data_IF_300410089094
#
_entry.id   IF_300410089094
#
_cell.length_a   1.000
_cell.length_b   1.000
_cell.length_c   1.000
_cell.angle_alpha   90.00
_cell.angle_beta   90.00
_cell.angle_gamma   90.00
#
_symmetry.space_group_name_H-M   'P 1'
#
loop_
_entity.id
_entity.type
_entity.pdbx_description
1 polymer ?
#
# COMPACT_ATOMS: atom_id res chain seq x y z
N UNK A 1 -18.33 -2.77 21.94
CA UNK A 1 -19.86 -2.63 22.07
C UNK A 1 -20.49 -4.06 21.35
N UNK A 2 -20.62 -3.92 20.12
CA UNK A 2 -21.33 -4.97 19.36
C UNK A 2 -20.30 -5.77 18.28
N UNK A 3 -19.59 -5.39 18.03
CA UNK A 3 -18.74 -6.00 17.43
C UNK A 3 -17.78 -6.84 17.40
N UNK A 4 -17.22 -7.22 18.96
CA UNK A 4 -16.63 -7.59 19.71
C UNK A 4 -17.34 -8.98 19.94
N UNK A 5 -18.79 -9.06 20.46
CA UNK A 5 -19.17 -10.57 20.25
C UNK A 5 -19.11 -10.99 19.19
N UNK A 6 -19.01 -9.98 18.15
CA UNK A 6 -19.32 -10.89 16.70
C UNK A 6 -18.40 -11.49 16.39
N UNK A 7 -17.36 -10.73 16.31
CA UNK A 7 -15.96 -11.27 16.38
C UNK A 7 -15.17 -12.29 17.40
N UNK A 8 -15.87 -12.56 18.34
CA UNK A 8 -15.24 -13.28 19.24
C UNK A 8 -16.00 -14.95 18.74
N UNK A 9 -17.17 -14.49 18.27
CA UNK A 9 -18.18 -16.22 17.91
C UNK A 9 -17.53 -16.12 15.90
N UNK A 10 -17.12 -15.52 15.31
CA UNK A 10 -16.37 -15.68 13.93
C UNK A 10 -14.91 -16.28 14.25
N UNK A 11 -13.95 -16.09 15.43
CA UNK A 11 -13.06 -16.46 15.68
C UNK A 11 -13.11 -18.06 16.22
N UNK A 12 -14.12 -18.71 17.21
CA UNK A 12 -14.20 -19.50 17.78
C UNK A 12 -14.81 -20.66 16.57
N UNK A 13 -16.13 -19.76 15.26
CA UNK A 13 -15.66 -20.35 13.92
C UNK A 13 -15.13 -20.72 13.41
N UNK A 14 -14.05 -20.09 13.11
CA UNK A 14 -13.12 -20.33 12.66
C UNK A 14 -11.73 -21.54 12.60
N UNK A 15 -11.40 -21.13 14.13
CA UNK A 15 -10.33 -21.82 14.60
C UNK A 15 -11.12 -23.44 15.16
N UNK A 16 -12.40 -23.67 14.82
CA UNK A 16 -13.25 -24.92 14.55
C UNK A 16 -13.71 -25.36 13.32
N UNK A 17 -13.17 -24.76 12.51
CA UNK A 17 -13.31 -24.91 11.01
C UNK A 17 -11.69 -24.86 10.30
N UNK A 18 -10.96 -24.58 10.65
CA UNK A 18 -8.87 -24.65 10.42
C UNK A 18 -8.82 -26.15 11.20
N UNK A 19 -9.37 -26.59 12.24
CA UNK A 19 -8.80 -27.99 12.88
C UNK A 19 -9.81 -28.98 12.54
N UNK A 20 -10.76 -28.97 11.90
CA UNK A 20 -11.38 -29.90 11.61
C UNK A 20 -11.24 -30.17 10.31
N UNK A 21 -11.56 -29.17 9.20
CA UNK A 21 -11.45 -29.76 7.92
C UNK A 21 -10.21 -29.26 6.55
N UNK A 22 -9.08 -28.73 7.58
CA UNK A 22 -7.89 -28.07 6.69
C UNK A 22 -9.03 -27.08 5.88
N UNK A 23 -8.88 -25.99 6.39
CA UNK A 23 -9.59 -25.03 5.62
C UNK A 23 -9.04 -24.76 3.95
N UNK A 24 -10.09 -24.71 3.18
CA UNK A 24 -9.43 -24.29 1.13
C UNK A 24 -9.55 -22.62 1.47
N UNK A 25 -8.22 -22.29 0.89
CA UNK A 25 -7.77 -21.25 1.05
C UNK A 25 -9.44 -20.15 0.50
N UNK A 26 -10.05 -21.12 -0.57
CA UNK A 26 -11.87 -20.21 -1.12
C UNK A 26 -12.71 -19.88 0.33
N UNK A 27 -12.18 -20.12 1.43
CA UNK A 27 -13.07 -20.07 2.21
C UNK A 27 -12.72 -18.61 3.10
N UNK A 28 -11.17 -18.07 3.15
CA UNK A 28 -10.65 -17.13 3.29
C UNK A 28 -10.80 -15.87 2.34
N UNK A 29 -10.66 -15.99 0.98
CA UNK A 29 -11.23 -15.57 -0.34
C UNK A 29 -12.37 -15.35 -0.20
N UNK A 30 -13.57 -16.07 -0.01
CA UNK A 30 -14.82 -15.50 0.63
C UNK A 30 -15.38 -14.83 1.26
N UNK A 31 -14.48 -14.90 2.50
CA UNK A 31 -14.44 -13.80 3.44
C UNK A 31 -14.01 -12.17 3.10
N UNK A 32 -12.88 -12.76 2.29
CA UNK A 32 -12.23 -11.32 2.67
C UNK A 32 -12.62 -10.73 1.23
N UNK A 33 -13.32 -11.26 0.38
CA UNK A 33 -14.26 -11.01 -0.78
C UNK A 33 -15.50 -10.54 -0.35
N UNK A 34 -15.90 -11.18 0.66
CA UNK A 34 -17.48 -10.57 1.62
C UNK A 34 -17.30 -9.78 2.54
N UNK A 35 -16.36 -9.35 2.96
CA UNK A 35 -16.14 -8.26 3.71
C UNK A 35 -15.75 -6.59 2.69
N UNK A 36 -15.28 -7.39 1.13
CA UNK A 36 -14.61 -6.00 0.96
C UNK A 36 -16.36 -5.72 -0.31
N UNK A 37 -17.12 -6.72 -0.44
CA UNK A 37 -17.93 -6.72 -1.21
C UNK A 37 -19.31 -6.32 -0.55
N UNK A 38 -19.49 -6.36 0.61
CA UNK A 38 -20.90 -6.11 1.69
C UNK A 38 -20.72 -4.85 1.80
N UNK A 39 -21.54 -4.43 0.64
CA UNK A 39 -22.11 -2.89 0.48
C UNK A 39 -22.43 -1.89 1.82
N UNK A 40 -22.67 -3.11 3.04
CA UNK A 40 -22.88 -2.02 4.37
C UNK A 40 -21.90 -2.22 5.23
N UNK A 41 -20.84 -2.16 5.05
CA UNK A 41 -19.74 -2.67 6.09
C UNK A 41 -18.74 -0.98 5.35
N UNK A 42 -19.12 -0.25 6.47
CA UNK A 42 -18.76 1.29 6.46
C UNK A 42 -16.71 0.47 6.20
N UNK A 43 -15.76 1.57 5.77
CA UNK A 43 -14.87 1.02 5.34
C UNK A 43 -13.90 0.91 6.43
N UNK A 44 -13.93 2.14 7.28
CA UNK A 44 -13.76 2.68 8.90
C UNK A 44 -14.35 1.64 9.73
N UNK A 45 -15.11 0.59 9.59
CA UNK A 45 -15.23 -0.98 10.55
C UNK A 45 -14.61 -1.88 10.13
N UNK A 46 -13.94 -2.01 8.88
CA UNK A 46 -13.06 -2.60 8.21
C UNK A 46 -11.86 -2.77 9.00
N UNK A 47 -11.02 -1.38 8.59
CA UNK A 47 -9.87 -1.28 9.11
C UNK A 47 -10.01 -1.36 10.68
N UNK A 48 -10.83 -1.09 11.23
CA UNK A 48 -11.05 -1.53 13.16
C UNK A 48 -10.84 -2.82 13.62
N UNK A 49 -11.44 -3.70 12.47
CA UNK A 49 -11.83 -5.00 12.87
C UNK A 49 -10.48 -5.61 12.22
N UNK A 50 -9.91 -5.59 11.20
CA UNK A 50 -8.52 -6.06 10.74
C UNK A 50 -6.84 -5.30 11.35
N UNK A 51 -7.49 -4.24 12.09
CA UNK A 51 -6.56 -3.83 13.05
C UNK A 51 -6.36 -4.74 14.40
N UNK A 52 -7.78 -5.68 14.94
CA UNK A 52 -7.39 -6.10 16.50
C UNK A 52 -6.46 -7.22 16.38
N UNK A 53 -5.77 -7.03 17.46
CA UNK A 53 -4.54 -7.67 17.75
C UNK A 53 -4.84 -9.23 18.13
N UNK A 54 -3.77 -10.08 17.87
CA UNK A 54 -3.68 -11.41 18.25
C UNK A 54 -4.69 -12.82 17.65
N UNK A 55 -5.45 -12.16 16.17
CA UNK A 55 -6.51 -12.51 15.76
C UNK A 55 -6.19 -13.32 14.50
N UNK A 56 -6.05 -14.83 14.19
CA UNK A 56 -5.53 -15.64 13.32
C UNK A 56 -6.28 -14.93 12.02
N UNK A 57 -7.80 -15.60 11.95
CA UNK A 57 -8.28 -15.00 11.11
C UNK A 57 -8.05 -13.81 10.52
N UNK A 58 -7.47 -12.76 11.33
CA UNK A 58 -7.25 -11.63 10.95
C UNK A 58 -6.39 -11.25 10.36
N UNK A 59 -5.59 -11.69 10.36
CA UNK A 59 -3.94 -11.89 10.09
C UNK A 59 -4.08 -12.67 8.50
N UNK A 60 -5.03 -13.74 8.56
CA UNK A 60 -5.24 -14.66 7.59
C UNK A 60 -6.56 -13.92 6.29
N UNK A 61 -7.41 -13.11 6.72
CA UNK A 61 -7.84 -12.41 6.09
C UNK A 61 -7.13 -11.41 5.62
N UNK A 62 -6.45 -10.75 6.38
CA UNK A 62 -5.91 -9.49 5.53
C UNK A 62 -4.43 -9.88 4.81
N UNK A 63 -4.02 -10.74 4.83
CA UNK A 63 -2.81 -11.33 3.88
C UNK A 63 -3.44 -12.18 2.56
N UNK A 64 -4.49 -12.49 2.54
CA UNK A 64 -5.61 -12.61 1.33
C UNK A 64 -5.77 -10.92 0.98
N UNK A 65 -6.28 -10.60 1.54
CA UNK A 65 -6.60 -9.00 1.11
C UNK A 65 -5.74 -8.44 0.32
N UNK A 66 -4.20 -8.70 1.07
CA UNK A 66 -3.18 -7.71 0.02
C UNK A 66 -2.72 -8.63 -0.86
N UNK A 67 -3.00 -9.89 -1.34
CA UNK A 67 -2.88 -10.63 -2.10
C UNK A 67 -3.84 -10.57 -2.98
N UNK A 68 -5.00 -9.61 -2.95
CA UNK A 68 -5.92 -9.97 -4.31
C UNK A 68 -5.40 -8.24 -4.51
N UNK A 69 -5.21 -7.12 -4.41
CA UNK A 69 -5.33 -6.24 -4.35
C UNK A 69 -4.38 -5.87 -5.85
N UNK A 70 -4.48 -5.13 -6.68
CA UNK A 70 -3.48 -5.22 -7.80
C UNK A 70 -2.33 -4.91 -7.15
N UNK A 71 -1.50 -5.66 -7.97
CA UNK A 71 0.19 -5.19 -6.28
C UNK A 71 1.09 -5.46 -7.48
N UNK A 72 2.00 -5.09 -6.92
CA UNK A 72 3.72 -5.30 -7.42
C UNK A 72 3.76 -5.69 -8.93
N UNK A 73 4.32 -5.13 -10.07
CA UNK A 73 4.09 -5.96 -11.42
C UNK A 73 2.96 -6.09 -11.84
N UNK A 74 2.11 -6.28 -11.57
CA UNK A 74 0.76 -5.99 -12.31
C UNK A 74 0.31 -5.01 -13.00
N UNK A 75 0.37 -3.83 -12.99
CA UNK A 75 0.55 -2.56 -13.62
C UNK A 75 1.71 -2.35 -14.95
N UNK A 76 2.62 -3.14 -14.35
CA UNK A 76 3.45 -3.33 -15.53
C UNK A 76 3.43 -3.99 -16.98
N UNK A 77 2.83 -5.11 -16.32
CA UNK A 77 1.76 -5.85 -17.21
C UNK A 77 0.89 -4.90 -18.19
N UNK A 78 0.02 -4.86 -17.37
CA UNK A 78 -1.00 -3.87 -18.08
C UNK A 78 -0.54 -2.69 -18.67
N UNK A 79 0.69 -2.00 -18.48
CA UNK A 79 1.31 -1.00 -18.84
C UNK A 79 1.83 -1.74 -20.48
N UNK A 80 2.81 -2.53 -20.18
CA UNK A 80 3.23 -3.32 -21.46
C UNK A 80 2.45 -3.60 -22.70
N UNK A 81 1.28 -4.26 -22.06
CA UNK A 81 0.26 -4.53 -23.29
C UNK A 81 -0.83 -3.68 -23.60
N UNK A 82 -0.80 -2.75 -23.03
CA UNK A 82 -1.34 -1.45 -23.72
C UNK A 82 -0.68 -0.51 -24.66
N UNK A 83 0.41 -0.50 -24.86
CA UNK A 83 1.93 0.32 -25.27
C UNK A 83 2.45 -0.86 -26.01
N UNK A 84 1.75 -1.06 -27.22
CA UNK A 84 2.43 -1.71 -28.53
C UNK A 84 3.00 -0.49 -29.78
N UNK A 85 3.24 0.88 -28.76
CA UNK A 85 3.56 1.94 -29.44
C UNK A 85 4.00 3.18 -28.53
N UNK A 86 5.69 3.39 -28.91
CA UNK A 86 6.56 4.31 -28.47
C UNK A 86 6.75 4.17 -26.96
N UNK A 87 7.78 3.15 -27.04
CA UNK A 87 8.69 2.72 -25.27
C UNK A 87 9.99 3.95 -25.59
N UNK A 88 9.48 5.16 -25.06
CA UNK A 88 10.21 6.44 -24.88
C UNK A 88 10.04 6.67 -23.29
N UNK A 89 9.09 6.32 -22.85
CA UNK A 89 8.94 6.92 -20.96
C UNK A 89 9.51 5.84 -20.34
N UNK A 90 9.23 4.49 -20.56
CA UNK A 90 10.13 3.69 -19.67
C UNK A 90 11.66 3.42 -19.24
N UNK A 91 12.27 4.46 -19.40
CA UNK A 91 13.60 4.86 -19.07
C UNK A 91 13.98 4.77 -17.66
N UNK A 92 13.00 5.38 -16.83
CA UNK A 92 13.13 5.12 -15.37
C UNK A 92 12.96 4.07 -15.05
N UNK A 93 13.89 3.48 -14.32
CA UNK A 93 13.46 1.98 -14.00
C UNK A 93 12.81 2.52 -12.26
N UNK A 94 13.31 3.19 -12.09
CA UNK A 94 12.96 3.93 -10.01
C UNK A 94 11.57 4.18 -10.25
N UNK A 95 11.26 5.18 -10.80
CA UNK A 95 10.08 6.07 -11.51
C UNK A 95 9.40 4.80 -11.67
N UNK A 96 9.11 3.83 -12.31
CA UNK A 96 8.20 2.54 -12.72
C UNK A 96 7.71 2.03 -11.32
N UNK A 97 9.26 1.77 -10.40
CA UNK A 97 9.10 1.01 -9.40
C UNK A 97 7.59 1.64 -8.17
N UNK A 98 8.40 3.00 -8.46
CA UNK A 98 7.71 3.60 -7.45
C UNK A 98 6.14 4.28 -7.54
N UNK A 99 5.98 4.31 -9.01
CA UNK A 99 4.63 4.57 -9.62
C UNK A 99 3.84 3.39 -9.31
N UNK A 100 4.15 2.32 -9.42
CA UNK A 100 3.43 0.99 -8.93
C UNK A 100 3.49 0.51 -7.52
N UNK A 101 3.90 1.02 -6.47
CA UNK A 101 4.00 1.64 -5.16
C UNK A 101 2.87 2.26 -4.86
N UNK A 102 2.90 3.29 -5.89
CA UNK A 102 1.37 4.64 -5.26
C UNK A 102 0.78 3.76 -5.36
N UNK A 103 0.76 3.28 -6.85
CA UNK A 103 -1.10 2.66 -6.72
C UNK A 103 -1.38 1.70 -6.13
N UNK A 104 -0.60 0.38 -5.64
CA UNK A 104 -0.89 -0.24 -4.85
C UNK A 104 -1.08 0.23 -3.63
N UNK A 105 -1.08 0.99 -2.95
CA UNK A 105 -1.01 1.80 -1.75
C UNK A 105 -2.06 2.53 -1.97
N UNK A 106 -2.84 3.32 -2.75
CA UNK A 106 -3.91 3.80 -3.43
C UNK A 106 -5.04 2.57 -3.17
N UNK A 107 -4.86 1.35 -3.40
CA UNK A 107 -6.02 0.56 -4.32
C UNK A 107 -6.02 0.17 -2.43
N UNK A 108 -5.01 -0.08 -1.87
CA UNK A 108 -4.98 -0.58 -0.70
C UNK A 108 -5.82 -0.06 0.90
N UNK A 109 -5.79 1.35 0.75
CA UNK A 109 -6.47 2.47 1.16
C UNK A 109 -7.60 2.69 1.13
N UNK A 110 -8.10 1.94 -0.06
CA UNK A 110 -9.57 2.25 -0.74
C UNK A 110 -10.40 1.22 0.19
N UNK A 111 -9.65 0.19 0.22
CA UNK A 111 -10.07 -1.32 0.72
C UNK A 111 -10.12 -1.27 2.17
N UNK A 112 -9.52 -0.87 2.83
CA UNK A 112 -9.73 -0.43 4.03
C UNK A 112 -9.42 1.16 4.76
N UNK A 113 -9.45 1.57 5.42
CA UNK A 113 -9.85 2.66 5.62
C UNK A 113 -9.15 2.48 7.07
N UNK A 114 -7.79 3.80 7.16
CA UNK A 114 -6.82 3.48 8.46
C UNK A 114 -7.68 3.71 9.13
N UNK A 115 -7.33 3.00 10.91
CA UNK A 115 -8.24 3.46 11.94
C UNK A 115 -6.97 4.82 12.28
N UNK A 116 -7.53 5.63 13.98
CA UNK A 116 -6.41 6.76 14.62
C UNK A 116 -5.42 5.86 15.30
N UNK A 117 -5.12 5.08 15.16
CA UNK A 117 -4.18 4.74 16.55
C UNK A 117 -3.03 4.41 15.52
N UNK A 118 -1.52 4.86 15.90
CA UNK A 118 -0.51 4.16 15.33
C UNK A 118 -0.19 2.65 15.00
N UNK A 119 -0.30 2.35 16.59
CA UNK A 119 -0.12 0.68 16.25
C UNK A 119 -1.02 -0.11 15.51
N UNK A 120 -2.16 0.54 15.21
CA UNK A 120 -3.37 -0.48 14.49
C UNK A 120 -2.83 -0.23 13.11
N UNK A 121 -2.86 1.49 12.67
CA UNK A 121 -2.18 1.24 11.54
C UNK A 121 -0.94 0.55 10.98
N UNK A 122 0.28 0.41 11.69
CA UNK A 122 1.32 -0.32 11.67
C UNK A 122 1.23 -1.63 11.44
N UNK A 123 0.03 -2.24 11.76
CA UNK A 123 -0.87 -3.69 11.60
C UNK A 123 -1.48 -4.09 10.07
N UNK A 124 -1.78 -2.77 10.17
CA UNK A 124 -2.32 -2.82 8.80
C UNK A 124 -1.49 -2.72 7.37
N UNK A 125 -0.60 -1.83 7.37
CA UNK A 125 0.34 -1.43 6.27
C UNK A 125 1.95 -2.73 6.39
N UNK A 126 2.12 -3.35 7.67
CA UNK A 126 3.19 -4.05 7.53
C UNK A 126 2.52 -5.34 6.45
N UNK A 127 1.72 -6.01 7.08
CA UNK A 127 1.25 -6.79 5.95
C UNK A 127 1.22 -6.46 4.13
N UNK A 128 0.37 -5.97 4.17
CA UNK A 128 0.52 -5.21 3.19
C UNK A 128 1.68 -4.91 2.20
N UNK A 129 2.66 -4.20 3.00
CA UNK A 129 4.50 -4.17 2.34
C UNK A 129 4.96 -6.00 2.18
N UNK A 130 4.64 -6.47 3.12
CA UNK A 130 5.13 -7.91 2.81
C UNK A 130 4.76 -8.62 1.64
N UNK A 131 3.28 -8.28 1.36
CA UNK A 131 2.52 -8.81 0.33
C UNK A 131 3.01 -8.26 -0.72
N UNK A 132 3.18 -6.83 -1.08
CA UNK A 132 3.84 -6.20 -2.26
C UNK A 132 5.12 -6.54 -2.23
N UNK A 133 6.10 -6.53 -1.48
CA UNK A 133 7.36 -6.97 -1.55
C UNK A 133 7.66 -7.82 -2.27
N UNK A 134 6.64 -9.23 -1.73
CA UNK A 134 7.08 -10.78 -2.03
C UNK A 134 6.98 -10.91 -3.69
N UNK A 135 5.24 -10.24 -3.54
CA UNK A 135 5.37 -10.28 -5.41
C UNK A 135 6.02 -9.38 -6.31
N UNK A 136 6.45 -8.01 -6.07
CA UNK A 136 7.40 -7.39 -6.69
C UNK A 136 8.75 -8.11 -7.11
N UNK A 137 9.66 -9.18 -5.94
CA UNK A 137 10.54 -10.23 -6.41
C UNK A 137 10.17 -11.26 -7.50
N UNK A 138 8.86 -11.59 -7.03
CA UNK A 138 8.84 -12.34 -8.29
C UNK A 138 8.65 -12.10 -9.62
N UNK A 139 7.37 -10.94 -10.08
CA UNK A 139 6.95 -10.66 -11.20
C UNK A 139 8.13 -9.41 -11.66
N UNK A 140 8.96 -8.78 -11.32
CA UNK A 140 9.76 -7.52 -11.89
C UNK A 140 10.91 -8.73 -12.43
N UNK A 141 11.29 -9.72 -11.37
CA UNK A 141 12.19 -11.17 -11.67
C UNK A 141 11.80 -11.83 -13.54
N UNK A 142 10.29 -12.03 -13.04
CA UNK A 142 9.51 -12.61 -14.98
C UNK A 142 9.29 -11.91 -15.64
N UNK A 143 9.07 -10.61 -15.60
CA UNK A 143 8.50 -9.91 -16.81
C UNK A 143 9.36 -8.56 -17.06
N UNK A 144 10.35 -8.39 -16.14
CA UNK A 144 10.84 -6.68 -16.20
C UNK A 144 12.30 -6.96 -15.51
N UNK A 145 13.16 -8.11 -16.45
CA UNK A 145 14.35 -8.66 -15.70
C UNK A 145 15.38 -7.19 -15.82
N UNK A 146 15.25 -5.94 -16.44
CA UNK A 146 16.08 -5.39 -16.20
C UNK A 146 16.00 -3.93 -15.42
N UNK A 147 14.75 -4.54 -14.73
CA UNK A 147 14.40 -3.32 -13.61
C UNK A 147 15.13 -4.15 -12.06
N UNK A 148 16.62 -3.98 -11.77
CA UNK A 148 16.63 -4.46 -10.76
C UNK A 148 16.04 -3.68 -9.62
N UNK A 149 14.85 -4.53 -9.08
CA UNK A 149 13.73 -3.86 -8.11
C UNK A 149 14.13 -4.15 -6.60
N UNK A 150 15.84 -4.90 -6.30
CA UNK A 150 16.08 -5.51 -5.20
C UNK A 150 17.05 -4.40 -4.97
N UNK A 151 17.16 -3.82 -5.54
CA UNK A 151 18.27 -2.30 -5.40
C UNK A 151 17.82 -1.68 -4.84
N UNK A 152 16.69 -1.43 -5.47
CA UNK A 152 15.63 -0.13 -4.72
C UNK A 152 14.89 -0.41 -3.04
N UNK A 153 14.62 -2.03 -3.41
CA UNK A 153 13.77 -2.39 -2.06
C UNK A 153 14.79 -3.93 -1.62
N UNK A 154 15.66 -3.41 -0.74
CA UNK A 154 16.12 -4.63 -0.51
C UNK A 154 15.61 -5.76 0.35
N UNK A 155 14.24 -5.00 1.55
CA UNK A 155 13.39 -5.61 2.17
C UNK A 155 12.35 -5.27 1.99
N UNK A 156 10.70 -6.04 2.53
CA UNK A 156 9.93 -5.59 3.23
C UNK A 156 9.85 -4.01 4.17
N UNK A 157 10.55 -4.10 4.82
CA UNK A 157 11.21 -2.89 5.64
C UNK A 157 11.34 -1.78 4.80
N UNK A 158 11.76 -1.54 3.49
CA UNK A 158 12.12 -0.36 2.91
C UNK A 158 10.66 0.07 2.02
N UNK A 159 9.88 -1.27 1.51
CA UNK A 159 8.44 -0.68 1.40
C UNK A 159 7.60 -0.03 2.51
N UNK A 160 8.07 -0.73 3.59
CA UNK A 160 7.15 -0.06 4.92
C UNK A 160 7.87 0.89 5.27
N UNK A 161 8.84 1.57 5.19
CA UNK A 161 9.33 3.07 5.26
C UNK A 161 8.89 3.80 4.27
N UNK A 162 8.94 3.87 3.18
CA UNK A 162 8.10 3.76 2.10
C UNK A 162 6.60 4.32 1.95
N UNK A 163 6.05 3.58 2.48
CA UNK A 163 3.99 3.68 2.95
C UNK A 163 4.44 4.54 3.70
N UNK A 164 4.94 4.91 5.05
CA UNK A 164 5.06 6.02 5.97
C UNK A 164 5.44 6.82 5.75
N UNK A 165 6.44 7.14 4.70
CA UNK A 165 6.63 8.40 4.32
C UNK A 165 5.81 8.84 3.32
N UNK A 166 5.10 8.00 2.17
CA UNK A 166 4.01 8.68 1.02
C UNK A 166 2.95 9.30 1.93
N UNK A 167 2.56 8.06 3.17
CA UNK A 167 1.69 8.73 4.69
C UNK A 167 1.32 9.87 4.45
N UNK A 168 2.99 10.25 5.52
CA UNK A 168 2.75 11.61 6.23
C UNK A 168 2.68 12.51 5.08
N UNK A 169 3.71 12.15 3.59
CA UNK A 169 3.69 13.54 2.81
C UNK A 169 1.93 13.65 2.35
N UNK A 170 1.15 12.59 2.16
CA UNK A 170 -0.23 12.76 1.89
C UNK A 170 -0.66 13.91 3.01
N UNK A 171 -0.52 13.68 4.02
CA UNK A 171 -1.09 14.59 4.90
C UNK A 171 -0.43 15.86 5.30
N UNK A 172 0.81 16.25 5.02
CA UNK A 172 1.33 17.34 4.84
C UNK A 172 0.90 17.89 3.65
N UNK A 173 0.77 17.32 2.61
CA UNK A 173 -0.10 18.06 1.29
C UNK A 173 -1.47 18.57 1.27
N UNK A 174 -2.24 17.71 1.95
CA UNK A 174 -3.52 17.94 1.93
C UNK A 174 -4.68 18.18 3.14
N UNK A 175 -3.94 17.91 4.13
CA UNK A 175 -4.38 18.75 6.05
C UNK A 175 -4.72 20.17 6.11
N UNK A 176 -6.12 20.01 6.23
CA UNK A 176 -6.51 21.68 6.47
C UNK A 176 -5.26 22.07 7.57
N UNK A 177 -5.09 21.87 8.26
CA UNK A 177 -4.63 22.30 9.54
C UNK A 177 -3.04 22.60 9.58
N UNK A 178 -2.70 22.21 8.26
CA UNK A 178 -1.04 22.38 8.25
C UNK A 178 -1.63 23.37 6.83
N UNK A 179 -1.96 23.34 6.30
CA UNK A 179 -2.12 24.50 5.08
C UNK A 179 -3.10 25.61 4.92
N UNK A 180 -3.02 26.16 5.98
CA UNK A 180 -3.69 27.62 5.96
C UNK A 180 -2.74 28.63 5.23
N UNK A 181 -1.29 28.54 5.20
CA UNK A 181 -0.62 29.28 4.33
C UNK A 181 -0.13 28.63 2.77
N UNK A 182 -0.78 27.24 2.68
CA UNK A 182 -0.18 26.64 1.47
C UNK A 182 -1.56 26.70 0.59
N UNK A 183 -2.30 26.68 0.51
CA UNK A 183 -3.44 26.59 -0.29
C UNK A 183 -3.27 28.05 -1.75
N UNK A 184 -2.29 29.30 -1.33
CA UNK A 184 -2.34 29.86 -2.32
C UNK A 184 -0.98 29.83 -2.70
N UNK A 185 -0.61 28.58 -2.86
CA UNK A 185 0.66 28.13 -3.46
C UNK A 185 0.64 28.23 -4.80
N UNK A 186 1.98 28.93 -5.26
CA UNK A 186 2.30 28.65 -6.25
C UNK A 186 3.41 27.53 -7.02
N UNK A 187 3.63 27.57 -8.27
CA UNK A 187 4.32 25.81 -8.49
C UNK A 187 5.75 25.92 -7.84
N UNK A 188 6.00 27.09 -7.06
CA UNK A 188 7.46 27.48 -6.44
C UNK A 188 7.11 27.20 -4.75
N UNK A 189 6.53 26.71 -4.02
CA UNK A 189 6.01 26.35 -2.83
C UNK A 189 6.18 24.98 -2.73
N UNK A 190 5.82 24.22 -4.07
CA UNK A 190 5.94 22.88 -4.18
C UNK A 190 7.52 22.22 -3.85
N UNK A 191 8.00 22.94 -4.76
CA UNK A 191 9.61 22.78 -4.30
C UNK A 191 10.08 22.72 -2.86
N UNK A 192 9.42 23.17 -1.56
CA UNK A 192 9.97 23.33 -0.33
C UNK A 192 9.65 22.28 0.20
N UNK A 193 8.45 21.53 0.01
CA UNK A 193 8.04 20.06 0.62
C UNK A 193 8.99 19.40 0.06
N UNK A 194 9.57 19.58 -0.80
CA UNK A 194 9.82 17.99 -1.93
C UNK A 194 11.43 17.89 -1.04
N UNK A 195 12.16 19.02 -1.10
CA UNK A 195 13.50 18.83 -0.40
C UNK A 195 13.14 17.84 0.64
N UNK A 196 13.05 18.47 2.07
CA UNK A 196 12.30 17.18 3.19
C UNK A 196 11.92 16.18 2.89
N UNK A 197 11.24 15.75 2.23
CA UNK A 197 11.11 14.35 1.93
C UNK A 197 11.93 13.11 1.21
N UNK A 198 12.35 14.52 -0.08
CA UNK A 198 13.61 13.71 -0.76
C UNK A 198 15.07 13.41 0.61
N UNK A 199 15.35 14.43 1.64
CA UNK A 199 16.23 13.94 2.38
C UNK A 199 15.85 12.99 3.47
N UNK A 200 14.71 12.81 4.09
CA UNK A 200 14.14 11.63 4.73
C UNK A 200 14.39 10.51 4.36
N UNK A 201 14.47 10.17 2.66
CA UNK A 201 14.84 8.70 2.16
C UNK A 201 16.05 8.61 1.79
N UNK A 202 17.05 9.74 1.49
CA UNK A 202 18.29 9.34 1.38
C UNK A 202 19.17 8.65 2.21
N UNK A 203 18.53 8.77 3.73
CA UNK A 203 19.26 8.15 4.62
C UNK A 203 18.77 6.21 5.11
N UNK A 204 17.75 6.07 3.93
CA UNK A 204 17.16 4.94 3.93
C UNK A 204 17.41 3.73 3.17
N UNK A 205 18.32 2.40 3.55
CA UNK A 205 18.94 1.86 2.98
C UNK A 205 17.74 0.96 1.92
N UNK A 206 18.20 0.87 0.40
CA UNK A 206 17.17 1.00 -0.64
C UNK A 206 16.93 2.14 -1.27
N UNK A 207 16.11 3.19 -0.34
CA UNK A 207 15.00 3.86 -1.05
C UNK A 207 16.21 5.17 -1.36
N UNK A 208 17.65 4.94 -0.92
CA UNK A 208 18.20 6.07 -1.34
C UNK A 208 19.10 5.90 -2.74
N UNK A 209 18.60 4.70 -3.46
CA UNK A 209 18.70 4.51 -4.85
C UNK A 209 17.99 5.29 -5.67
N UNK A 210 16.64 5.76 -5.24
CA UNK A 210 15.55 6.48 -5.97
C UNK A 210 16.37 7.85 -6.57
N UNK A 211 16.20 8.15 -7.89
CA UNK A 211 16.60 9.45 -8.35
C UNK A 211 16.06 10.59 -7.72
N UNK A 212 16.09 11.69 -7.80
CA UNK A 212 15.59 13.22 -7.06
C UNK A 212 14.52 13.10 -7.91
N UNK A 213 14.47 13.14 -9.41
CA UNK A 213 13.31 13.05 -10.76
C UNK A 213 12.28 12.00 -10.07
N UNK A 214 12.80 11.02 -10.02
CA UNK A 214 11.46 9.60 -9.90
C UNK A 214 10.61 9.75 -8.98
N UNK A 215 11.51 10.32 -7.81
CA UNK A 215 10.90 11.29 -6.48
C UNK A 215 9.92 12.00 -6.50
N UNK A 216 10.07 12.55 -7.39
CA UNK A 216 9.79 14.37 -7.50
C UNK A 216 8.17 14.07 -8.40
N UNK A 217 8.15 12.90 -9.38
CA UNK A 217 6.94 12.51 -10.24
C UNK A 217 5.88 12.29 -9.12
N UNK A 218 6.74 11.22 -8.01
CA UNK A 218 5.06 10.80 -7.41
C UNK A 218 4.85 11.55 -6.45
N UNK A 219 5.85 12.84 -5.87
CA UNK A 219 5.53 13.64 -5.09
C UNK A 219 4.92 14.38 -5.66
N UNK A 220 4.71 15.22 -6.93
CA UNK A 220 3.62 16.02 -8.25
C UNK A 220 2.16 15.01 -8.28
N UNK A 221 2.49 13.75 -8.14
CA UNK A 221 1.13 12.56 -8.48
C UNK A 221 -0.27 13.40 -6.72
N UNK A 222 1.39 12.62 -5.72
CA UNK A 222 0.47 12.64 -4.82
C UNK A 222 -0.11 14.18 -4.01
N UNK A 223 0.89 15.29 -4.37
CA UNK A 223 -0.17 17.02 -4.98
C UNK A 223 -1.30 16.59 -5.40
N UNK A 224 -1.26 16.31 -6.45
CA UNK A 224 -2.62 16.63 -7.26
C UNK A 224 -3.37 15.91 -7.00
N UNK A 225 -3.54 14.56 -6.32
CA UNK A 225 -4.34 13.69 -5.64
C UNK A 225 -4.14 13.01 -4.63
N UNK A 226 -4.93 13.52 -3.82
CA UNK A 226 -4.73 12.72 -2.32
C UNK A 226 -5.53 11.52 -2.32
N UNK A 227 -4.65 10.68 -1.45
CA UNK A 227 -5.16 9.34 -0.86
C UNK A 227 -6.42 9.36 -0.48
N UNK A 228 -6.95 8.42 -1.17
CA UNK A 228 -8.65 8.45 -0.78
C UNK A 228 -9.27 7.15 -0.53
#
# INVERSE_FOLDING_TARGET
GKTHGLMKHMEKSYDSLRSKVGMPVDFLNYFAIHVLKVNGLVPSLIGEVLSAPDSLLISDTLATLCNSLPSAGELIQCHIDSEKGNTSELKDSAFVILLDFEYSLRAFLRSCMLPKEGQKIERLVEPFCVSWYKKGCVLYDQYSPKIDFRSYFPSSDAAFLLAFSLLMLNTELHSRVLNVSQRKASGAEATCLFQPFFSRLQHVDGLKNFTEDALFQVFNRIWKTEFR
#
